data_IF_671930459541
#
_entry.id   IF_671930459541
#
_cell.length_a   1.000
_cell.length_b   1.000
_cell.length_c   1.000
_cell.angle_alpha   90.00
_cell.angle_beta   90.00
_cell.angle_gamma   90.00
#
_symmetry.space_group_name_H-M   'P 1'
#
loop_
_entity.id
_entity.type
_entity.pdbx_description
1 polymer ?
#
# COMPACT_ATOMS: atom_id res chain seq x y z
N UNK A 1 48.45 -12.38 77.88
CA UNK A 1 47.84 -13.29 78.79
C UNK A 1 46.17 -12.70 77.56
N UNK A 2 45.74 -14.23 77.05
CA UNK A 2 44.08 -14.47 77.04
C UNK A 2 43.67 -14.04 76.13
N UNK A 3 43.70 -14.29 75.22
CA UNK A 3 42.61 -15.56 74.25
C UNK A 3 41.32 -14.76 73.66
N UNK A 4 41.55 -15.57 72.26
CA UNK A 4 40.58 -16.04 71.68
C UNK A 4 39.15 -15.46 71.50
N UNK A 5 38.68 -15.31 70.60
CA UNK A 5 37.35 -16.44 69.75
C UNK A 5 36.79 -15.58 68.29
N UNK A 6 37.23 -16.79 67.68
CA UNK A 6 37.21 -16.70 66.39
C UNK A 6 35.26 -16.82 66.09
N UNK A 7 34.69 -15.88 65.49
CA UNK A 7 33.37 -16.83 64.91
C UNK A 7 33.06 -16.07 63.47
N UNK A 8 33.23 -17.26 62.83
CA UNK A 8 33.15 -17.78 61.41
C UNK A 8 31.16 -16.94 61.01
N UNK A 9 30.90 -16.36 60.54
CA UNK A 9 29.93 -15.95 60.01
C UNK A 9 29.69 -16.30 58.08
N UNK A 10 29.00 -17.45 57.54
CA UNK A 10 29.11 -17.78 56.06
C UNK A 10 28.14 -17.28 55.33
N UNK A 11 28.74 -15.73 54.62
CA UNK A 11 27.62 -14.90 53.70
C UNK A 11 27.51 -16.06 52.50
N UNK A 12 26.09 -16.04 52.92
CA UNK A 12 24.77 -16.56 51.94
C UNK A 12 25.04 -15.81 50.81
N UNK A 13 25.44 -16.00 49.65
CA UNK A 13 25.78 -15.68 48.23
C UNK A 13 24.08 -15.61 47.90
N UNK A 14 22.85 -14.61 48.23
CA UNK A 14 21.61 -14.48 47.54
C UNK A 14 21.79 -14.50 45.75
N UNK A 15 21.83 -15.62 45.14
CA UNK A 15 21.61 -15.04 43.91
C UNK A 15 20.64 -14.56 43.25
N UNK A 16 20.10 -13.12 43.37
CA UNK A 16 18.98 -12.69 42.19
C UNK A 16 19.33 -12.91 40.64
N UNK A 17 18.91 -14.36 39.91
CA UNK A 17 18.70 -14.12 38.47
C UNK A 17 17.59 -13.04 38.24
N UNK A 18 18.19 -12.00 37.41
CA UNK A 18 17.07 -11.22 36.49
C UNK A 18 16.41 -11.86 35.77
N UNK A 19 14.92 -11.99 35.79
CA UNK A 19 13.69 -12.88 35.64
C UNK A 19 13.58 -11.54 34.17
N UNK A 20 14.67 -11.55 32.68
CA UNK A 20 14.27 -10.98 31.56
C UNK A 20 12.73 -11.28 31.19
N UNK A 21 12.08 -10.31 31.06
CA UNK A 21 10.81 -10.52 30.57
C UNK A 21 10.79 -9.83 29.04
N UNK A 22 11.28 -10.49 28.19
CA UNK A 22 10.94 -10.22 26.79
C UNK A 22 9.29 -9.87 26.56
N UNK A 23 8.90 -8.33 26.36
CA UNK A 23 8.28 -7.97 25.87
C UNK A 23 8.12 -8.03 24.41
N UNK A 24 7.21 -8.95 23.74
CA UNK A 24 7.39 -9.32 22.37
C UNK A 24 6.45 -7.82 21.72
N UNK A 25 6.51 -6.41 21.07
CA UNK A 25 5.73 -5.48 20.94
C UNK A 25 5.03 -6.22 19.91
N UNK A 26 4.10 -6.96 19.77
CA UNK A 26 3.01 -7.10 18.56
C UNK A 26 2.88 -5.68 18.10
N UNK A 27 3.48 -5.34 16.96
CA UNK A 27 3.00 -3.98 15.88
C UNK A 27 1.72 -4.65 15.29
N UNK A 28 0.82 -3.77 15.98
CA UNK A 28 -0.72 -3.83 15.49
C UNK A 28 -0.21 -2.90 14.17
N UNK A 29 -0.21 -3.23 13.23
CA UNK A 29 -0.82 -2.58 11.59
C UNK A 29 -2.02 -2.07 11.89
N UNK A 30 -2.46 -0.79 12.90
CA UNK A 30 -3.32 -0.18 12.23
C UNK A 30 -4.00 0.24 11.09
N UNK A 31 -4.95 -0.03 10.69
CA UNK A 31 -5.57 -0.14 9.35
C UNK A 31 -5.99 1.14 9.44
N UNK A 32 -5.25 1.80 7.75
CA UNK A 32 -5.38 3.50 7.71
C UNK A 32 -6.58 3.64 7.46
N UNK A 33 -7.61 3.98 8.51
CA UNK A 33 -8.79 3.87 7.48
C UNK A 33 -8.75 5.71 7.12
N UNK A 34 -9.99 5.58 5.95
CA UNK A 34 -10.09 6.86 4.95
C UNK A 34 -8.95 6.62 3.51
N UNK A 35 -8.58 5.58 3.38
CA UNK A 35 -7.03 5.42 2.07
C UNK A 35 -8.15 4.21 1.09
N UNK A 36 -7.31 4.81 -0.02
CA UNK A 36 -7.92 4.05 -1.37
C UNK A 36 -6.69 3.53 -1.72
N UNK A 37 -6.40 2.59 -1.75
CA UNK A 37 -5.19 2.52 -2.47
C UNK A 37 -5.39 1.58 -3.64
N UNK A 38 -4.23 2.16 -4.76
CA UNK A 38 -4.11 1.52 -5.88
C UNK A 38 -2.90 1.27 -6.27
N UNK A 39 -2.80 -0.40 -6.58
CA UNK A 39 -1.51 -1.53 -6.48
C UNK A 39 -0.96 -1.67 -7.72
N UNK A 40 -0.40 -1.30 -8.89
CA UNK A 40 0.41 -2.35 -10.41
C UNK A 40 0.25 -3.61 -9.49
N UNK A 41 -0.14 -4.66 -9.80
CA UNK A 41 0.14 -6.08 -9.04
C UNK A 41 1.14 -6.53 -10.39
N UNK A 42 0.46 -6.63 -11.71
CA UNK A 42 1.21 -6.84 -12.75
C UNK A 42 1.08 -6.51 -14.14
N UNK A 43 1.57 -6.95 -14.75
CA UNK A 43 1.41 -6.51 -16.45
C UNK A 43 1.85 -7.49 -17.22
N UNK A 44 1.01 -7.80 -18.09
CA UNK A 44 0.26 -9.01 -19.30
C UNK A 44 0.84 -8.48 -20.69
N UNK A 45 1.94 -8.76 -21.51
CA UNK A 45 2.21 -8.85 -23.10
C UNK A 45 0.49 -9.35 -23.63
N UNK A 46 -0.06 -8.34 -24.55
CA UNK A 46 -1.30 -9.28 -25.49
C UNK A 46 -0.61 -9.06 -26.78
N UNK A 47 -1.07 -9.57 -27.65
CA UNK A 47 -1.69 -9.39 -29.13
C UNK A 47 -1.84 -7.89 -29.52
N UNK A 48 -2.89 -7.37 -28.76
CA UNK A 48 -3.26 -6.03 -28.68
C UNK A 48 -2.65 -4.90 -28.15
N UNK A 49 -1.51 -5.20 -27.08
CA UNK A 49 -0.76 -4.32 -26.31
C UNK A 49 -0.86 -4.53 -25.09
N UNK A 50 -0.03 -3.33 -23.87
CA UNK A 50 0.27 -4.10 -22.49
C UNK A 50 -1.11 -4.02 -21.36
N UNK A 51 -1.46 -5.48 -20.59
CA UNK A 51 -2.44 -5.05 -19.90
C UNK A 51 -2.10 -5.08 -18.33
N UNK A 52 -1.80 -4.38 -18.07
CA UNK A 52 -1.92 -4.11 -16.53
C UNK A 52 -2.92 -4.78 -15.50
N UNK A 53 -2.53 -4.92 -14.24
CA UNK A 53 -3.58 -5.59 -13.81
C UNK A 53 -3.03 -4.53 -12.41
N UNK A 54 -4.52 -4.16 -11.92
CA UNK A 54 -3.94 -3.38 -10.63
C UNK A 54 -5.51 -3.69 -9.78
N UNK A 55 -4.73 -4.13 -8.17
CA UNK A 55 -5.44 -3.98 -7.30
C UNK A 55 -5.93 -2.88 -6.81
N UNK A 56 -7.30 -2.36 -6.05
CA UNK A 56 -7.99 -1.48 -5.69
C UNK A 56 -8.61 -2.26 -4.20
N UNK A 57 -8.31 -1.26 -3.66
CA UNK A 57 -8.64 -1.51 -1.48
C UNK A 57 -9.53 -0.36 -1.28
N UNK A 58 -10.31 -0.20 -1.42
CA UNK A 58 -11.44 1.17 -1.02
C UNK A 58 -11.10 0.80 0.44
N UNK A 59 -10.97 1.79 1.56
CA UNK A 59 -10.87 1.95 3.24
C UNK A 59 -11.25 3.32 3.05
N UNK A 60 -11.77 4.25 2.19
CA UNK A 60 -12.13 5.37 2.34
C UNK A 60 -13.27 5.57 3.57
N UNK A 61 -13.96 4.57 3.82
CA UNK A 61 -15.15 4.81 4.57
C UNK A 61 -16.61 4.73 4.14
N UNK A 62 -16.01 4.96 2.06
CA UNK A 62 -17.74 5.27 1.49
C UNK A 62 -17.51 4.25 0.89
N UNK A 63 -18.67 3.85 -0.07
CA UNK A 63 -19.03 3.22 -1.10
C UNK A 63 -18.72 4.16 -2.10
N UNK A 64 -18.01 4.24 -3.50
CA UNK A 64 -17.75 5.43 -4.43
C UNK A 64 -18.44 4.85 -5.64
N UNK A 65 -19.98 5.36 -6.10
CA UNK A 65 -20.40 5.08 -7.21
C UNK A 65 -19.76 5.81 -8.23
N UNK A 66 -18.87 6.45 -8.41
CA UNK A 66 -18.07 6.97 -9.36
C UNK A 66 -16.73 7.08 -8.97
N UNK A 67 -16.05 6.62 -9.53
CA UNK A 67 -14.58 6.48 -9.06
C UNK A 67 -13.83 6.23 -11.06
N UNK A 68 -13.14 7.25 -11.04
CA UNK A 68 -12.63 7.52 -12.42
C UNK A 68 -11.17 7.81 -12.11
N UNK A 69 -10.13 7.12 -12.70
CA UNK A 69 -8.84 7.09 -12.84
C UNK A 69 -8.02 7.32 -13.94
N UNK A 70 -7.14 8.77 -14.23
CA UNK A 70 -6.79 8.97 -14.88
C UNK A 70 -5.18 8.94 -15.09
N UNK A 71 -4.63 7.88 -16.25
CA UNK A 71 -3.02 7.40 -15.67
C UNK A 71 -2.34 8.11 -16.85
N UNK A 72 -1.45 8.40 -16.82
CA UNK A 72 -0.29 9.26 -17.71
C UNK A 72 0.60 8.13 -17.72
N UNK A 73 1.54 7.47 -18.94
CA UNK A 73 2.20 6.28 -19.49
C UNK A 73 3.43 7.48 -20.08
N UNK A 74 4.35 6.84 -19.35
CA UNK A 74 5.89 6.92 -19.44
C UNK A 74 6.98 6.33 -20.61
N UNK A 75 7.53 6.27 -21.37
CA UNK A 75 8.36 5.60 -22.27
C UNK A 75 9.60 5.05 -20.91
N UNK A 76 10.51 4.53 -21.94
CA UNK A 76 11.90 4.16 -20.72
C UNK A 76 13.05 5.64 -20.24
N UNK A 77 11.87 6.62 -21.22
CA UNK A 77 12.95 7.82 -21.51
C UNK A 77 12.77 8.99 -20.38
N UNK A 78 11.44 8.50 -20.01
CA UNK A 78 10.70 9.79 -18.75
C UNK A 78 9.26 10.57 -19.44
N UNK A 79 9.49 10.30 -21.15
CA UNK A 79 8.62 11.07 -22.57
C UNK A 79 7.30 10.92 -22.37
N UNK A 80 6.69 11.51 -22.61
CA UNK A 80 4.50 11.48 -22.15
C UNK A 80 4.59 10.15 -23.62
N UNK A 81 3.89 9.03 -23.50
CA UNK A 81 3.23 7.84 -24.34
C UNK A 81 2.27 7.87 -24.30
N UNK A 82 1.29 8.20 -23.92
CA UNK A 82 -0.13 7.79 -23.57
C UNK A 82 -1.17 8.77 -22.49
N UNK A 83 -2.16 8.54 -22.48
CA UNK A 83 -2.67 8.86 -21.51
C UNK A 83 -3.99 7.93 -21.52
N UNK A 84 -4.71 7.79 -20.20
CA UNK A 84 -6.24 6.54 -20.18
C UNK A 84 -6.19 7.09 -19.05
N UNK A 85 -7.93 6.71 -19.41
CA UNK A 85 -8.87 6.93 -18.52
C UNK A 85 -9.84 5.56 -17.83
N UNK A 86 -8.99 4.93 -16.25
CA UNK A 86 -9.81 3.87 -16.11
C UNK A 86 -11.30 3.86 -15.22
N UNK A 87 -12.17 3.61 -15.51
CA UNK A 87 -13.20 3.70 -14.52
C UNK A 87 -13.47 1.97 -14.19
N UNK A 88 -13.68 2.49 -12.36
CA UNK A 88 -13.54 1.56 -11.84
C UNK A 88 -15.11 1.46 -10.81
N UNK A 89 -16.13 2.26 -11.16
CA UNK A 89 -16.81 2.23 -10.29
C UNK A 89 -17.83 1.10 -10.59
N UNK A 90 -18.68 0.80 -9.66
CA UNK A 90 -18.77 0.96 -8.47
C UNK A 90 -17.79 0.17 -7.36
N UNK A 91 -17.26 1.18 -6.90
CA UNK A 91 -15.72 0.68 -5.54
C UNK A 91 -16.70 0.45 -4.25
N UNK A 92 -17.13 -0.49 -3.80
CA UNK A 92 -17.85 -1.27 -2.61
C UNK A 92 -17.26 -0.62 -1.25
N UNK A 93 -17.35 -0.06 -0.41
CA UNK A 93 -16.65 0.06 0.81
C UNK A 93 -16.00 -1.11 1.48
N UNK A 94 -14.49 -1.12 2.13
CA UNK A 94 -14.22 -1.96 3.09
C UNK A 94 -14.03 -3.15 1.77
N UNK A 95 -13.50 -3.27 0.39
CA UNK A 95 -13.56 -4.47 -0.75
C UNK A 95 -12.14 -3.94 -1.57
N UNK A 96 -11.90 -5.06 -1.77
CA UNK A 96 -10.79 -5.05 -2.59
C UNK A 96 -11.41 -5.79 -3.73
N UNK A 97 -10.65 -4.92 -4.80
CA UNK A 97 -11.28 -5.36 -6.42
C UNK A 97 -10.15 -5.51 -7.22
N UNK A 98 -9.58 -6.56 -7.80
CA UNK A 98 -9.02 -6.70 -9.34
C UNK A 98 -9.55 -6.34 -10.82
N UNK A 99 -8.68 -5.45 -11.55
CA UNK A 99 -9.53 -5.19 -12.42
C UNK A 99 -7.97 -5.09 -13.18
N UNK A 100 -7.89 -5.45 -14.62
CA UNK A 100 -7.16 -5.45 -15.81
C UNK A 100 -7.80 -4.35 -17.03
N UNK A 101 -6.77 -4.16 -17.32
CA UNK A 101 -7.32 -2.48 -18.58
C UNK A 101 -6.23 -3.13 -19.38
N UNK A 102 -6.70 -2.84 -21.01
CA UNK A 102 -5.96 -3.00 -21.96
C UNK A 102 -5.30 -1.32 -22.53
N UNK A 103 -3.97 -1.45 -22.70
CA UNK A 103 -3.04 -0.11 -23.21
C UNK A 103 -2.61 -0.83 -24.32
N UNK A 104 -3.60 -0.02 -25.44
CA UNK A 104 -3.36 -0.60 -27.00
C UNK A 104 -2.15 0.31 -27.38
N UNK A 105 -1.77 -0.90 -28.88
CA UNK A 105 -0.71 -0.08 -28.91
C UNK A 105 0.59 0.40 -28.65
N UNK A 106 0.96 -0.48 -27.33
CA UNK A 106 2.00 -0.15 -26.35
C UNK A 106 2.44 -1.44 -25.69
N UNK A 107 3.29 -1.93 -25.70
CA UNK A 107 3.84 -3.07 -25.10
C UNK A 107 4.42 -2.73 -24.09
N UNK A 108 4.47 -4.12 -23.48
CA UNK A 108 4.74 -3.62 -21.32
C UNK A 108 6.39 -2.98 -21.71
N UNK A 109 7.20 -3.36 -22.01
CA UNK A 109 8.60 -3.24 -22.14
C UNK A 109 8.26 -1.79 -22.48
N UNK A 110 8.07 -1.34 -22.91
CA UNK A 110 8.00 0.15 -23.89
C UNK A 110 7.10 1.16 -22.77
N UNK A 111 6.61 0.78 -21.24
CA UNK A 111 6.34 1.66 -20.52
C UNK A 111 7.15 1.48 -19.34
N UNK A 112 7.83 2.84 -19.17
CA UNK A 112 9.32 3.11 -18.15
C UNK A 112 8.17 3.42 -16.94
N UNK A 113 7.13 3.84 -16.66
CA UNK A 113 6.51 4.52 -15.54
C UNK A 113 4.78 4.89 -15.98
N UNK A 114 4.33 4.78 -14.93
CA UNK A 114 2.36 4.79 -14.86
C UNK A 114 2.68 6.27 -13.91
N UNK A 115 2.06 7.29 -14.12
CA UNK A 115 1.51 8.49 -13.21
C UNK A 115 0.04 8.32 -13.04
N UNK A 116 -0.55 8.33 -11.80
CA UNK A 116 -2.18 8.95 -11.66
C UNK A 116 -1.85 10.32 -11.40
N UNK A 117 -2.64 10.73 -12.34
CA UNK A 117 -2.34 12.25 -12.69
C UNK A 117 -3.60 13.11 -12.25
N UNK A 118 -4.73 12.56 -12.06
CA UNK A 118 -5.99 13.02 -11.64
C UNK A 118 -7.22 11.72 -10.97
N UNK A 119 -8.12 12.32 -10.56
CA UNK A 119 -9.15 11.52 -10.29
C UNK A 119 -10.42 12.55 -10.92
N UNK A 120 -10.73 12.24 -12.13
CA UNK A 120 -11.66 13.30 -12.72
C UNK A 120 -13.09 13.21 -12.05
N UNK A 121 -13.68 11.79 -11.75
CA UNK A 121 -14.86 11.40 -11.41
C UNK A 121 -14.18 10.49 -10.05
N UNK A 122 -14.94 10.83 -8.50
CA UNK A 122 -14.92 10.38 -7.34
C UNK A 122 -15.86 10.83 -6.62
N UNK A 123 -17.26 10.32 -6.53
CA UNK A 123 -18.39 10.46 -5.71
C UNK A 123 -19.05 9.26 -4.89
N UNK A 124 -19.35 9.78 -3.61
CA UNK A 124 -19.87 8.45 -3.04
C UNK A 124 -21.54 8.17 -3.91
N UNK A 125 -22.37 7.34 -2.54
CA UNK A 125 -23.36 6.38 -2.82
C UNK A 125 -24.40 7.68 -3.14
N UNK A 126 -24.63 8.41 -2.30
CA UNK A 126 -25.38 9.84 -2.58
C UNK A 126 -25.07 11.11 -3.80
N UNK A 127 -23.79 10.31 -4.17
CA UNK A 127 -23.69 11.48 -4.77
C UNK A 127 -23.02 12.94 -4.88
N UNK A 128 -22.51 12.87 -3.57
CA UNK A 128 -21.44 13.74 -2.82
C UNK A 128 -19.99 13.65 -3.54
N UNK A 129 -18.98 14.85 -3.91
CA UNK A 129 -17.59 14.43 -4.64
C UNK A 129 -17.24 14.75 -3.32
N UNK A 130 -15.76 13.52 -3.29
CA UNK A 130 -15.17 13.19 -2.62
C UNK A 130 -13.72 14.01 -3.33
N UNK A 131 -12.91 14.28 -1.84
CA UNK A 131 -11.48 14.88 -2.17
C UNK A 131 -10.69 13.10 -2.20
N UNK A 132 -10.65 12.24 -3.11
CA UNK A 132 -10.31 11.06 -3.21
C UNK A 132 -8.73 10.90 -3.36
N UNK A 133 -8.22 12.30 -4.52
CA UNK A 133 -6.66 12.50 -4.49
C UNK A 133 -5.78 12.26 -3.38
N UNK A 134 -6.50 12.95 -2.05
CA UNK A 134 -6.39 13.14 -1.03
C UNK A 134 -6.03 11.88 0.06
N UNK A 135 -6.99 10.96 -0.09
CA UNK A 135 -7.30 9.81 0.61
C UNK A 135 -6.13 8.80 -0.62
N UNK A 136 -5.82 9.20 -1.66
CA UNK A 136 -5.28 8.01 -2.92
C UNK A 136 -3.68 7.66 -1.96
N UNK A 137 -3.39 6.10 -2.14
CA UNK A 137 -1.75 5.58 -2.02
C UNK A 137 -1.46 5.00 -3.44
N UNK A 138 -0.65 4.74 -3.51
CA UNK A 138 -0.26 3.94 -4.87
C UNK A 138 0.72 3.35 -4.45
N UNK A 139 0.98 2.39 -5.04
CA UNK A 139 2.45 1.25 -5.09
C UNK A 139 2.48 0.04 -6.58
N UNK A 140 3.35 -0.10 -7.06
CA UNK A 140 3.83 -1.36 -7.82
C UNK A 140 4.58 -2.37 -7.11
N UNK A 141 4.10 -3.63 -7.71
CA UNK A 141 4.96 -4.88 -7.60
C UNK A 141 5.13 -5.15 -8.79
N UNK A 142 5.25 -4.98 -10.03
CA UNK A 142 5.43 -4.61 -10.80
C UNK A 142 6.91 -3.60 -11.41
N UNK A 143 7.80 -4.49 -12.40
CA UNK A 143 9.18 -3.64 -12.57
C UNK A 143 8.36 -2.44 -13.28
N UNK A 144 7.34 -1.51 -13.53
CA UNK A 144 6.82 -0.61 -14.09
C UNK A 144 6.56 0.14 -12.47
N UNK A 145 7.21 1.59 -12.74
CA UNK A 145 6.52 2.09 -11.15
C UNK A 145 5.40 2.69 -11.59
N UNK A 146 4.64 2.80 -10.61
CA UNK A 146 3.19 3.70 -10.38
C UNK A 146 3.25 4.73 -9.56
N UNK A 147 2.72 6.00 -10.09
CA UNK A 147 3.23 7.05 -8.95
C UNK A 147 2.23 8.11 -9.34
N UNK A 148 1.92 9.00 -8.23
CA UNK A 148 1.24 10.03 -8.05
C UNK A 148 1.62 11.38 -7.73
#
# INVERSE_FOLDING_TARGET
MKRCFDMLLPFARLLLLPLLVSISASSLQAAEDGVISIELNKTEDTEQGCRPLFLFDNRSGHQLNSFQVEVVLFDDKGVYAKQVLLDMAPLYKDKKVVASFLMPDLACDGIGSMLVNALPSCANSTGDALDCLAMLDVTSKSSIPLEK
#
